data_IF_528558827461
#
_entry.id   IF_528558827461
#
_cell.length_a   1.000
_cell.length_b   1.000
_cell.length_c   1.000
_cell.angle_alpha   90.00
_cell.angle_beta   90.00
_cell.angle_gamma   90.00
#
_symmetry.space_group_name_H-M   'P 1'
#
loop_
_entity.id
_entity.type
_entity.pdbx_description
1 polymer ?
#
# COMPACT_ATOMS: atom_id res chain seq x y z
N UNK A 1 -13.85 0.69 -11.40
CA UNK A 1 -14.35 0.52 -9.86
C UNK A 1 -13.20 0.35 -8.69
N UNK A 2 -13.29 1.04 -7.69
CA UNK A 2 -11.77 0.96 -6.49
C UNK A 2 -12.95 0.16 -5.57
N UNK A 3 -12.73 -0.69 -4.88
CA UNK A 3 -12.33 -1.13 -3.69
C UNK A 3 -11.16 -0.97 -2.77
N UNK A 4 -11.74 0.00 -1.49
CA UNK A 4 -11.10 0.06 -0.65
C UNK A 4 -12.27 0.11 0.93
N UNK A 5 -11.23 0.68 1.82
CA UNK A 5 -11.62 0.68 3.17
C UNK A 5 -11.72 -0.64 3.90
N UNK A 6 -11.36 -0.91 5.46
CA UNK A 6 -10.82 -1.35 5.73
C UNK A 6 -10.11 -2.30 5.16
N UNK A 7 -9.95 -3.41 4.97
CA UNK A 7 -9.19 -4.50 4.62
C UNK A 7 -10.17 -5.40 3.35
N UNK A 8 -9.99 -4.88 2.08
CA UNK A 8 -10.81 -5.82 1.05
C UNK A 8 -10.99 -7.05 0.82
N UNK A 9 -9.34 -7.48 1.34
CA UNK A 9 -8.37 -8.83 1.31
C UNK A 9 -9.56 -10.01 2.48
N UNK A 10 -10.05 -9.36 3.66
CA UNK A 10 -11.27 -9.73 4.62
C UNK A 10 -12.42 -10.30 4.07
N UNK A 11 -12.95 -9.70 2.85
CA UNK A 11 -14.06 -9.78 2.04
C UNK A 11 -13.57 -10.13 0.68
N UNK A 12 -13.09 -10.97 0.64
CA UNK A 12 -12.00 -10.84 -0.87
C UNK A 12 -13.50 -12.17 -2.14
N UNK A 13 -14.14 -13.07 -1.74
CA UNK A 13 -15.41 -13.48 -2.36
C UNK A 13 -16.55 -12.59 -2.35
N UNK A 14 -16.47 -11.34 -1.74
CA UNK A 14 -17.66 -11.03 -2.18
C UNK A 14 -16.89 -9.55 -2.93
N UNK A 15 -15.68 -9.45 -2.59
CA UNK A 15 -14.79 -8.35 -3.69
C UNK A 15 -15.06 -8.73 -5.20
N UNK A 16 -14.43 -9.95 -5.56
CA UNK A 16 -14.35 -10.94 -6.35
C UNK A 16 -15.90 -11.04 -7.20
N UNK A 17 -16.86 -10.91 -6.72
CA UNK A 17 -17.73 -11.04 -7.20
C UNK A 17 -18.35 -9.93 -7.49
N UNK A 18 -18.10 -8.48 -6.90
CA UNK A 18 -18.57 -7.41 -7.28
C UNK A 18 -17.50 -6.85 -9.14
N UNK A 19 -16.27 -7.09 -8.57
CA UNK A 19 -15.28 -6.95 -9.86
C UNK A 19 -15.75 -8.06 -11.22
N UNK A 20 -16.24 -9.35 -10.85
CA UNK A 20 -16.68 -10.05 -11.98
C UNK A 20 -17.72 -9.73 -12.60
N UNK A 21 -18.78 -8.57 -11.97
CA UNK A 21 -19.78 -7.94 -12.65
C UNK A 21 -19.16 -6.90 -12.91
N UNK A 22 -18.33 -6.01 -12.50
CA UNK A 22 -17.63 -5.05 -13.10
C UNK A 22 -17.10 -4.86 -14.92
N UNK A 23 -16.50 -6.57 -14.40
CA UNK A 23 -15.44 -6.94 -16.43
C UNK A 23 -16.57 -6.82 -16.90
N UNK A 24 -18.00 -8.00 -16.71
CA UNK A 24 -18.73 -7.78 -17.78
C UNK A 24 -19.36 -6.36 -18.08
N UNK A 25 -19.80 -5.97 -17.77
CA UNK A 25 -19.91 -4.16 -18.03
C UNK A 25 -18.48 -3.24 -18.79
N UNK A 26 -17.24 -4.06 -18.66
CA UNK A 26 -16.19 -3.40 -19.15
C UNK A 26 -15.93 -2.47 -17.83
N UNK A 27 -15.80 -2.47 -16.81
CA UNK A 27 -15.72 -1.76 -15.90
C UNK A 27 -14.28 -1.94 -15.55
N UNK A 28 -13.12 -1.30 -15.88
CA UNK A 28 -11.75 -1.16 -14.92
C UNK A 28 -11.71 -1.39 -13.84
N UNK A 29 -11.27 -2.33 -13.13
CA UNK A 29 -11.40 -2.67 -11.61
C UNK A 29 -9.88 -2.60 -11.05
N UNK A 30 -9.87 -1.84 -9.58
CA UNK A 30 -8.72 -1.74 -8.87
C UNK A 30 -8.93 -2.04 -7.58
N UNK A 31 -8.43 -2.95 -6.95
CA UNK A 31 -7.59 -3.39 -5.19
C UNK A 31 -6.89 -2.41 -4.31
N UNK A 32 -7.59 -1.97 -3.59
CA UNK A 32 -6.43 -0.97 -2.26
C UNK A 32 -6.47 -1.81 -1.36
N UNK A 33 -5.64 -2.47 -0.82
CA UNK A 33 -5.08 -3.14 -0.12
C UNK A 33 -3.76 -3.33 0.87
N UNK A 34 -3.49 -3.47 1.87
CA UNK A 34 -2.35 -3.74 2.73
C UNK A 34 -1.76 -4.58 2.32
N UNK A 35 -2.29 -5.78 1.31
CA UNK A 35 -1.23 -6.96 0.80
C UNK A 35 -1.23 -7.89 2.09
N UNK A 36 -1.73 -8.16 3.30
CA UNK A 36 -0.96 -8.69 4.48
C UNK A 36 -1.81 -10.02 4.73
N UNK A 37 -2.48 -10.16 3.74
CA UNK A 37 -3.62 -11.50 3.83
C UNK A 37 -3.01 -12.16 2.31
N UNK A 38 -2.90 -13.68 2.33
CA UNK A 38 -2.38 -14.22 1.29
C UNK A 38 -3.68 -15.84 1.29
N UNK A 39 -4.26 -16.38 0.97
CA UNK A 39 -5.03 -17.19 0.81
C UNK A 39 -5.91 -17.55 -1.04
N UNK A 40 -6.29 -18.52 -0.68
CA UNK A 40 -7.12 -19.16 -2.01
C UNK A 40 -8.14 -18.16 -2.63
N UNK A 41 -8.74 -17.37 -1.65
CA UNK A 41 -9.80 -16.38 -2.14
C UNK A 41 -9.18 -14.65 -2.79
N UNK A 42 -7.87 -14.74 -1.73
CA UNK A 42 -7.35 -13.29 -2.68
C UNK A 42 -6.68 -13.77 -3.66
N UNK A 43 -6.32 -15.12 -4.14
CA UNK A 43 -5.46 -15.20 -5.49
C UNK A 43 -6.90 -15.51 -6.47
N UNK A 44 -7.92 -15.73 -5.99
CA UNK A 44 -8.95 -15.64 -7.03
C UNK A 44 -9.77 -14.70 -7.15
N UNK A 45 -9.83 -13.42 -6.27
CA UNK A 45 -9.45 -11.94 -6.57
C UNK A 45 -8.94 -11.14 -7.44
N UNK A 46 -7.20 -11.79 -7.49
CA UNK A 46 -6.79 -11.15 -8.67
C UNK A 46 -6.85 -11.33 -9.69
N UNK A 47 -7.32 -12.72 -9.86
CA UNK A 47 -7.63 -13.03 -11.38
C UNK A 47 -9.06 -11.81 -12.21
N UNK A 48 -9.25 -11.56 -11.17
CA UNK A 48 -10.31 -10.54 -11.44
C UNK A 48 -9.87 -8.86 -11.49
N UNK A 49 -8.91 -8.49 -11.20
CA UNK A 49 -8.08 -7.46 -10.96
C UNK A 49 -7.09 -6.29 -11.81
N UNK A 50 -7.63 -5.38 -12.04
CA UNK A 50 -6.91 -4.96 -13.19
C UNK A 50 -5.93 -4.02 -12.77
N UNK A 51 -5.58 -3.43 -11.86
CA UNK A 51 -4.63 -2.53 -10.91
C UNK A 51 -5.06 -2.93 -9.44
N UNK A 52 -3.81 -2.95 -9.28
CA UNK A 52 -3.44 -3.24 -7.50
C UNK A 52 -2.61 -1.58 -7.17
N UNK A 53 -3.41 -1.09 -5.64
CA UNK A 53 -2.71 -0.24 -4.95
C UNK A 53 -2.74 -0.55 -3.89
N UNK A 54 -1.00 -1.16 -3.44
CA UNK A 54 -0.34 -2.04 -2.41
C UNK A 54 -0.22 -0.87 -1.47
N UNK A 55 -0.31 -0.65 -0.44
CA UNK A 55 0.11 -0.40 0.78
C UNK A 55 1.62 -1.06 1.11
N UNK A 56 2.37 -0.24 0.90
CA UNK A 56 3.50 -0.66 1.24
C UNK A 56 4.34 0.00 2.21
N UNK A 57 3.64 -0.28 3.83
CA UNK A 57 3.69 0.72 4.72
C UNK A 57 5.27 1.02 5.56
N UNK A 58 6.17 -0.20 5.17
CA UNK A 58 7.61 -0.05 6.18
C UNK A 58 8.48 -0.68 5.06
N UNK A 59 9.61 -0.42 4.89
CA UNK A 59 10.65 -0.94 4.14
C UNK A 59 11.75 -1.94 5.03
N UNK A 60 11.67 -2.14 6.37
CA UNK A 60 12.16 -3.15 7.49
C UNK A 60 11.26 -3.76 7.91
N UNK A 61 11.79 -5.14 7.93
CA UNK A 61 10.93 -6.18 8.79
C UNK A 61 10.47 -5.74 10.31
N UNK A 62 11.45 -5.16 10.91
CA UNK A 62 11.41 -4.76 12.40
C UNK A 62 10.49 -3.84 12.56
N UNK A 63 10.47 -3.04 11.81
CA UNK A 63 9.32 -1.99 11.23
C UNK A 63 8.04 -2.22 11.07
N UNK A 64 8.43 -2.92 10.13
CA UNK A 64 6.54 -3.71 9.46
C UNK A 64 6.18 -4.26 10.38
N UNK A 65 6.71 -5.36 11.72
CA UNK A 65 6.09 -5.76 12.34
C UNK A 65 5.53 -4.78 13.58
N UNK A 66 6.71 -4.39 13.43
CA UNK A 66 6.52 -3.27 15.03
C UNK A 66 4.96 -2.14 14.89
N UNK A 67 5.31 -1.71 13.73
CA UNK A 67 4.10 -0.93 13.46
C UNK A 67 2.87 -1.09 13.02
N UNK A 68 2.98 -1.88 12.52
CA UNK A 68 1.24 -2.64 11.65
C UNK A 68 1.26 -4.23 11.93
N UNK A 69 1.85 -4.74 12.74
CA UNK A 69 1.97 -5.97 13.01
C UNK A 69 1.36 -6.80 12.58
N UNK A 70 1.51 -7.00 11.25
CA UNK A 70 2.30 -7.87 10.01
C UNK A 70 4.03 -8.39 9.92
N UNK A 71 3.55 -9.30 9.59
CA UNK A 71 5.34 -9.66 9.34
C UNK A 71 5.32 -9.34 7.44
N UNK A 72 6.13 -8.07 6.81
CA UNK A 72 6.51 -7.76 5.85
C UNK A 72 6.71 -9.08 4.75
N UNK A 73 7.02 -10.08 5.30
CA UNK A 73 7.07 -10.95 4.05
C UNK A 73 6.04 -11.68 3.49
N UNK A 74 4.45 -11.11 4.31
CA UNK A 74 3.55 -11.56 3.71
C UNK A 74 3.35 -10.43 2.55
N UNK A 75 3.64 -9.37 2.85
CA UNK A 75 3.40 -8.43 1.50
C UNK A 75 4.32 -8.26 0.60
N UNK A 76 5.42 -9.30 0.84
CA UNK A 76 6.14 -9.48 -0.07
C UNK A 76 5.70 -10.02 -0.60
N UNK A 77 5.55 -11.82 -0.53
CA UNK A 77 4.86 -12.47 -1.25
C UNK A 77 3.13 -11.86 -1.72
N UNK A 78 2.78 -11.06 -1.39
CA UNK A 78 1.78 -10.14 -2.17
C UNK A 78 2.01 -9.95 -3.17
N UNK A 79 2.81 -8.79 -3.21
CA UNK A 79 3.51 -8.16 -4.32
C UNK A 79 4.57 -9.46 -5.44
N UNK A 80 4.94 -10.26 -5.21
CA UNK A 80 5.16 -11.65 -5.97
C UNK A 80 4.00 -11.97 -6.82
N UNK A 81 3.34 -12.15 -6.60
CA UNK A 81 1.99 -12.89 -6.93
C UNK A 81 1.40 -11.55 -7.92
N UNK A 82 0.94 -10.32 -7.51
CA UNK A 82 0.89 -9.22 -8.45
C UNK A 82 1.94 -9.57 -9.71
N UNK A 83 3.07 -9.40 -9.49
CA UNK A 83 4.46 -9.67 -10.76
C UNK A 83 4.15 -10.81 -11.35
N UNK A 84 3.53 -12.08 -11.05
CA UNK A 84 3.82 -13.08 -11.91
C UNK A 84 2.40 -12.82 -12.17
N UNK A 85 0.89 -12.62 -11.92
CA UNK A 85 0.32 -12.12 -12.81
C UNK A 85 0.08 -10.98 -13.78
N UNK A 86 1.76 -10.34 -13.87
CA UNK A 86 1.37 -9.36 -14.35
C UNK A 86 0.44 -8.45 -14.40
N UNK A 87 -0.07 -7.79 -12.85
CA UNK A 87 -1.45 -6.91 -12.55
C UNK A 87 -0.53 -5.56 -12.31
N UNK A 88 -0.79 -5.04 -13.03
CA UNK A 88 -0.77 -3.31 -12.78
C UNK A 88 -0.16 -2.78 -11.28
N UNK A 89 0.42 -2.25 -10.95
CA UNK A 89 0.57 -2.05 -9.10
C UNK A 89 1.10 -0.64 -9.16
N UNK A 90 0.17 0.30 -8.12
CA UNK A 90 0.86 1.06 -7.50
C UNK A 90 1.24 0.89 -6.30
N UNK A 91 3.05 1.36 -6.25
CA UNK A 91 3.05 1.23 -4.89
C UNK A 91 2.83 2.63 -4.14
N UNK A 92 2.29 2.08 -2.89
CA UNK A 92 2.01 3.74 -2.44
C UNK A 92 2.81 3.23 -0.63
N UNK A 93 3.34 4.70 0.08
CA UNK A 93 3.58 4.31 1.51
C UNK A 93 2.85 5.73 2.01
N UNK A 94 2.51 6.02 3.27
CA UNK A 94 2.13 6.63 3.81
C UNK A 94 3.95 6.77 5.20
N UNK A 95 3.99 8.11 4.23
CA UNK A 95 5.14 8.97 5.33
C UNK A 95 4.79 9.27 6.51
N UNK A 96 5.54 8.80 7.39
CA UNK A 96 5.49 9.36 9.50
C UNK A 96 6.50 10.21 9.69
N UNK A 97 6.50 11.23 10.15
CA UNK A 97 7.74 11.95 10.87
C UNK A 97 8.43 11.35 12.24
N UNK A 98 9.70 11.06 11.70
CA UNK A 98 10.51 10.55 12.62
C UNK A 98 10.73 8.53 12.40
N UNK A 99 9.67 8.17 11.47
CA UNK A 99 9.44 6.45 11.21
C UNK A 99 10.38 6.19 10.31
N UNK A 100 9.93 6.78 8.85
CA UNK A 100 10.09 6.69 7.66
C UNK A 100 10.55 7.42 6.75
N UNK A 101 10.53 8.51 7.30
CA UNK A 101 10.69 10.32 6.75
C UNK A 101 12.45 10.17 6.40
N UNK A 102 13.31 9.21 6.23
CA UNK A 102 14.01 9.16 5.35
C UNK A 102 14.98 9.27 4.12
N UNK A 103 15.82 9.64 3.84
CA UNK A 103 15.74 9.13 1.79
C UNK A 103 16.39 7.87 2.32
N UNK A 104 16.97 7.17 3.06
CA UNK A 104 17.29 5.60 2.91
C UNK A 104 15.58 4.76 2.55
N UNK A 105 14.91 4.86 3.69
CA UNK A 105 13.79 4.78 3.94
C UNK A 105 12.82 4.64 1.69
N UNK A 106 13.00 5.89 2.01
CA UNK A 106 12.53 5.92 0.41
C UNK A 106 13.63 5.04 -0.94
N UNK A 107 14.88 5.19 -0.70
CA UNK A 107 15.71 4.57 -1.41
C UNK A 107 15.20 3.02 -1.46
N UNK A 108 14.77 2.67 -0.25
CA UNK A 108 14.71 0.95 -0.07
C UNK A 108 13.30 0.96 -0.77
N UNK A 109 11.80 1.50 -0.72
CA UNK A 109 10.57 1.88 -1.39
C UNK A 109 11.19 1.68 -2.75
N UNK A 110 11.71 2.54 -3.49
CA UNK A 110 12.06 2.63 -4.94
C UNK A 110 12.94 1.44 -5.62
N UNK A 111 13.86 0.76 -4.43
CA UNK A 111 14.28 -0.71 -4.35
C UNK A 111 13.53 -1.62 -5.08
N UNK A 112 12.90 -1.79 -4.27
CA UNK A 112 11.65 -2.49 -4.09
C UNK A 112 11.08 -2.80 -5.40
N UNK A 113 10.12 -1.17 -5.71
CA UNK A 113 9.82 -0.54 -7.19
C UNK A 113 10.45 -1.55 -8.09
N UNK A 114 11.82 -1.01 -8.32
CA UNK A 114 12.38 -1.17 -9.41
C UNK A 114 12.61 -2.73 -9.60
N UNK A 115 12.97 -3.41 -8.79
CA UNK A 115 12.68 -4.69 -8.82
C UNK A 115 11.91 -5.77 -9.07
N UNK A 116 10.29 -5.10 -9.32
CA UNK A 116 9.32 -5.29 -9.77
C UNK A 116 8.43 -4.62 -10.79
N UNK A 117 8.11 -5.71 -12.18
CA UNK A 117 8.05 -4.62 -13.61
C UNK A 117 6.65 -4.66 -13.33
N UNK A 118 5.74 -5.32 -12.68
CA UNK A 118 4.41 -4.99 -12.38
C UNK A 118 4.11 -3.41 -11.95
N UNK A 119 5.09 -3.29 -10.95
CA UNK A 119 5.22 -1.73 -10.28
C UNK A 119 5.05 -0.39 -11.13
N UNK A 120 4.23 0.10 -11.60
CA UNK A 120 4.17 1.35 -12.84
C UNK A 120 4.24 2.45 -11.74
N UNK A 121 3.95 2.77 -10.69
CA UNK A 121 3.87 3.98 -9.93
C UNK A 121 4.05 3.78 -8.53
N UNK A 122 5.29 4.51 -7.66
CA UNK A 122 5.13 5.00 -6.51
C UNK A 122 4.73 5.67 -6.06
N UNK A 123 3.62 5.64 -5.01
CA UNK A 123 3.58 7.24 -4.59
C UNK A 123 3.54 7.18 -2.88
N UNK A 124 4.23 8.53 -2.54
CA UNK A 124 4.44 9.08 -1.16
C UNK A 124 3.32 9.61 -0.66
N UNK A 125 2.61 8.95 0.17
CA UNK A 125 1.28 9.85 0.82
C UNK A 125 1.82 10.71 1.87
N UNK A 126 1.40 11.61 2.31
CA UNK A 126 1.59 12.40 3.65
C UNK A 126 0.46 11.45 4.75
N UNK A 127 0.91 11.87 5.60
CA UNK A 127 0.47 11.31 6.96
C UNK A 127 -0.49 12.30 7.33
N UNK A 128 -1.75 12.03 7.70
CA UNK A 128 -2.68 12.98 7.93
C UNK A 128 -3.61 12.10 9.44
N UNK A 129 -3.65 12.99 10.16
CA UNK A 129 -4.59 12.17 11.58
C UNK A 129 -6.38 11.86 11.31
N UNK A 130 -6.47 11.85 10.47
CA UNK A 130 -8.47 11.39 9.96
C UNK A 130 -8.97 10.30 10.39
N UNK A 131 -8.09 9.10 11.04
CA UNK A 131 -8.00 8.43 12.01
C UNK A 131 -8.66 8.57 13.35
N UNK A 132 -8.46 9.97 13.98
CA UNK A 132 -8.13 10.15 15.40
C UNK A 132 -9.64 10.02 16.17
N UNK A 133 -10.95 11.01 15.39
CA UNK A 133 -12.12 10.39 15.36
C UNK A 133 -12.46 8.93 15.75
N UNK A 134 -11.87 7.79 14.83
CA UNK A 134 -12.40 6.40 14.98
C UNK A 134 -11.39 5.83 16.34
N UNK A 135 -10.59 6.50 16.98
CA UNK A 135 -9.88 6.08 18.28
C UNK A 135 -10.82 5.96 19.40
N UNK A 136 -10.97 7.88 18.73
CA UNK A 136 -12.08 8.29 20.16
C UNK A 136 -12.86 7.54 20.21
N UNK A 137 -14.10 7.13 19.34
CA UNK A 137 -15.18 6.87 19.26
C UNK A 137 -14.60 5.21 19.84
N UNK A 138 -13.86 4.53 19.84
CA UNK A 138 -13.32 2.97 20.32
C UNK A 138 -12.93 3.15 21.75
N UNK A 139 -12.56 4.62 22.19
CA UNK A 139 -11.75 4.62 23.45
C UNK A 139 -10.54 4.37 23.46
N UNK A 140 -9.68 4.06 22.53
CA UNK A 140 -8.22 3.57 22.38
C UNK A 140 -7.30 4.86 22.21
N UNK A 141 -6.11 4.98 22.79
CA UNK A 141 -5.31 6.05 22.34
C UNK A 141 -4.59 5.48 20.88
N UNK A 142 -4.54 7.07 20.17
CA UNK A 142 -4.15 6.92 18.66
C UNK A 142 -2.56 6.90 18.78
N UNK A 143 -1.81 6.19 18.96
CA UNK A 143 -0.40 5.67 18.58
C UNK A 143 0.46 6.42 18.03
N UNK A 144 0.17 7.56 17.20
CA UNK A 144 0.45 8.78 16.65
C UNK A 144 -0.07 9.71 16.81
N UNK A 145 -0.44 10.33 18.02
CA UNK A 145 -1.08 11.64 18.03
C UNK A 145 -0.27 12.56 18.47
N UNK A 146 0.93 12.55 19.03
CA UNK A 146 1.65 13.42 19.17
C UNK A 146 3.06 13.76 17.93
N UNK A 147 2.87 12.68 16.60
CA UNK A 147 3.45 12.68 15.58
C UNK A 147 2.98 13.95 14.34
N UNK A 148 3.48 14.61 14.57
CA UNK A 148 3.24 16.06 13.49
C UNK A 148 2.63 15.14 11.52
N UNK A 149 1.48 15.57 11.17
CA UNK A 149 1.46 15.66 10.09
C UNK A 149 2.41 15.68 8.85
N UNK A 150 2.60 15.06 7.68
CA UNK A 150 3.60 15.21 7.00
C UNK A 150 2.77 16.09 5.88
N UNK A 151 3.88 17.32 5.15
CA UNK A 151 3.21 18.16 4.52
C UNK A 151 4.09 18.16 3.07
N UNK A 152 3.70 18.88 2.43
CA UNK A 152 3.82 19.00 0.69
C UNK A 152 5.71 19.34 0.61
N UNK A 153 6.02 20.01 1.65
CA UNK A 153 7.25 20.26 1.90
C UNK A 153 8.45 19.03 1.96
N UNK A 154 7.87 18.26 3.29
CA UNK A 154 8.32 17.21 3.37
C UNK A 154 8.50 16.06 2.30
N UNK A 155 7.85 15.76 1.63
CA UNK A 155 7.75 15.01 0.44
C UNK A 155 8.83 15.42 -0.91
N UNK A 156 8.54 16.35 -0.95
CA UNK A 156 9.53 17.37 -1.61
C UNK A 156 11.14 16.86 -1.39
N UNK A 157 11.60 17.25 -0.33
CA UNK A 157 12.63 17.40 -0.14
C UNK A 157 13.31 15.74 -0.01
N UNK A 158 12.64 14.77 0.43
CA UNK A 158 12.77 13.52 0.58
C UNK A 158 12.95 12.65 -1.08
N UNK A 159 12.12 13.58 -1.83
CA UNK A 159 12.37 12.73 -3.14
C UNK A 159 13.46 13.61 -3.73
N UNK A 160 14.37 14.77 -3.61
CA UNK A 160 14.89 15.44 -4.10
C UNK A 160 16.38 14.31 -3.36
N UNK A 161 16.88 13.81 -2.54
CA UNK A 161 16.99 13.03 -1.95
C UNK A 161 17.53 11.50 -2.49
N UNK A 162 17.09 11.18 -3.54
CA UNK A 162 16.83 10.19 -4.02
C UNK A 162 17.33 9.92 -5.34
N UNK A 163 18.09 9.28 -6.06
CA UNK A 163 19.10 9.50 -7.35
C UNK A 163 18.22 8.36 -8.48
N UNK A 164 17.01 7.74 -8.58
CA UNK A 164 16.41 7.50 -9.38
C UNK A 164 15.59 7.69 -9.63
N UNK A 165 14.86 8.79 -9.47
CA UNK A 165 13.24 9.19 -9.85
C UNK A 165 12.95 8.49 -11.10
N UNK A 166 13.46 8.55 -12.45
CA UNK A 166 13.47 8.31 -13.69
C UNK A 166 12.80 7.40 -14.02
N UNK A 167 12.59 6.41 -13.48
CA UNK A 167 11.73 4.69 -13.67
C UNK A 167 10.71 4.28 -13.48
N UNK A 168 9.95 5.66 -12.86
CA UNK A 168 8.18 5.64 -12.12
C UNK A 168 7.60 6.47 -12.45
N UNK A 169 7.34 7.01 -13.40
CA UNK A 169 6.30 8.00 -13.68
C UNK A 169 4.71 7.41 -13.91
#
# INVERSE_FOLDING_TARGET
MTVSGGEPLMQADFVRELFELCKKEGIHTALDTSGCVWNERAEALLGVTDLCLLDYKMTRSEDYLRYTGCDKAAVDRFLEELQKRNIDTWLRQVIVKGINDTPDSVRRLYGVAAAHTCVKKVELLKFRKLCVPKYENLGIEFPFGNIPETTDKDIRELLEGVKNKDRIN
#
